data_IF_393280804671
#
_entry.id   IF_393280804671
#
_cell.length_a   1.000
_cell.length_b   1.000
_cell.length_c   1.000
_cell.angle_alpha   90.00
_cell.angle_beta   90.00
_cell.angle_gamma   90.00
#
_symmetry.space_group_name_H-M   'P 1'
#
loop_
_entity.id
_entity.type
_entity.pdbx_description
1 polymer ?
#
# COMPACT_ATOMS: atom_id res chain seq x y z
N UNK A 1 -42.61 31.09 -2.13
CA UNK A 1 -42.00 31.97 -1.85
C UNK A 1 -40.79 31.43 -0.86
N UNK A 2 -39.49 30.71 -1.42
CA UNK A 2 -38.46 29.84 -0.04
C UNK A 2 -38.40 28.20 -0.54
N UNK A 3 -38.21 27.44 -1.28
CA UNK A 3 -38.36 26.17 -1.15
C UNK A 3 -37.51 26.03 -2.26
N UNK A 4 -36.64 26.97 -2.47
CA UNK A 4 -35.49 26.49 -3.47
C UNK A 4 -33.88 26.07 -2.40
N UNK A 5 -34.15 25.51 -1.87
CA UNK A 5 -33.32 24.39 -0.94
C UNK A 5 -31.74 24.02 -1.72
N UNK A 6 -30.95 25.31 -1.78
CA UNK A 6 -29.78 25.38 -2.64
C UNK A 6 -29.42 23.55 -2.00
N UNK A 7 -29.63 22.70 -3.30
CA UNK A 7 -29.05 21.37 -3.98
C UNK A 7 -27.89 22.06 -3.91
N UNK A 8 -26.53 22.04 -3.08
CA UNK A 8 -25.02 22.12 -3.52
C UNK A 8 -24.97 21.83 -4.75
N UNK A 9 -24.46 22.56 -5.56
CA UNK A 9 -24.33 21.64 -6.97
C UNK A 9 -23.38 20.85 -6.24
N UNK A 10 -22.85 19.27 -7.15
CA UNK A 10 -22.00 18.73 -6.82
C UNK A 10 -20.66 18.79 -7.89
N UNK A 11 -19.40 19.48 -7.55
CA UNK A 11 -18.90 20.25 -8.70
C UNK A 11 -18.48 19.01 -9.47
N UNK A 12 -18.19 19.01 -10.55
CA UNK A 12 -17.27 18.36 -11.95
C UNK A 12 -16.15 18.37 -11.89
N UNK A 13 -15.05 17.52 -11.48
CA UNK A 13 -14.07 17.66 -11.70
C UNK A 13 -13.51 16.99 -13.01
N UNK A 14 -11.93 17.88 -13.85
CA UNK A 14 -11.86 17.36 -15.36
C UNK A 14 -11.07 16.29 -14.81
N UNK A 15 -10.85 15.56 -16.14
CA UNK A 15 -9.56 14.22 -15.58
C UNK A 15 -8.49 14.60 -15.49
N UNK A 16 -8.25 15.47 -16.30
CA UNK A 16 -6.44 16.22 -16.23
C UNK A 16 -6.59 17.19 -14.89
N UNK A 17 -7.37 17.43 -13.94
CA UNK A 17 -7.63 18.21 -12.82
C UNK A 17 -6.96 17.79 -11.77
N UNK A 18 -7.58 16.36 -11.55
CA UNK A 18 -7.35 15.03 -11.32
C UNK A 18 -6.22 14.52 -11.45
N UNK A 19 -6.36 14.04 -12.59
CA UNK A 19 -4.53 13.45 -12.66
C UNK A 19 -3.31 14.10 -12.01
N UNK A 20 -3.51 15.69 -12.28
CA UNK A 20 -2.26 16.56 -12.08
C UNK A 20 -2.00 16.35 -10.38
N UNK A 21 -3.46 16.52 -9.65
CA UNK A 21 -3.65 16.73 -7.99
C UNK A 21 -3.09 15.16 -7.69
N UNK A 22 -3.34 14.32 -8.13
CA UNK A 22 -3.47 12.85 -7.64
C UNK A 22 -1.46 12.34 -8.19
N UNK A 23 -1.16 12.90 -9.09
CA UNK A 23 0.28 12.71 -9.13
C UNK A 23 1.05 13.74 -8.17
N UNK A 24 0.60 14.78 -7.93
CA UNK A 24 1.65 15.44 -7.44
C UNK A 24 1.09 14.91 -5.62
N UNK A 25 0.16 15.00 -5.48
CA UNK A 25 -0.19 14.52 -3.88
C UNK A 25 0.68 13.11 -3.25
N UNK A 26 0.19 12.12 -4.29
CA UNK A 26 1.15 11.09 -4.47
C UNK A 26 2.73 10.95 -4.64
N UNK A 27 3.85 11.88 -4.97
CA UNK A 27 4.96 12.61 -4.97
C UNK A 27 5.22 11.25 -6.44
N UNK A 28 4.55 11.64 -7.55
CA UNK A 28 4.62 11.12 -8.62
C UNK A 28 5.01 12.03 -9.81
N UNK A 29 5.16 13.67 -9.33
CA UNK A 29 5.51 14.35 -10.70
C UNK A 29 6.87 14.91 -10.47
N UNK A 30 7.46 14.37 -9.27
CA UNK A 30 8.80 14.50 -8.50
C UNK A 30 9.58 13.34 -7.65
N UNK A 31 10.43 12.84 -7.81
CA UNK A 31 11.49 11.77 -6.92
C UNK A 31 11.69 12.91 -5.55
N UNK A 32 11.47 12.15 -4.47
CA UNK A 32 12.06 12.69 -3.39
C UNK A 32 13.99 13.34 -3.71
N UNK A 33 14.17 14.44 -2.79
CA UNK A 33 15.29 14.91 -3.21
C UNK A 33 16.44 14.32 -2.50
N UNK A 34 16.06 13.19 -1.55
CA UNK A 34 16.67 12.61 -0.36
C UNK A 34 15.95 11.50 -0.69
N UNK A 35 17.19 10.03 -0.81
CA UNK A 35 17.19 8.99 -0.19
C UNK A 35 17.31 8.48 1.29
N UNK A 36 17.32 7.16 1.38
CA UNK A 36 17.97 7.17 3.16
C UNK A 36 16.81 6.58 4.10
N UNK A 37 17.11 6.74 5.35
CA UNK A 37 16.19 6.96 6.25
C UNK A 37 14.56 8.31 6.39
N UNK A 38 15.53 9.57 6.20
CA UNK A 38 14.82 10.55 6.06
C UNK A 38 13.92 10.50 5.03
N UNK A 39 14.08 10.13 3.68
CA UNK A 39 13.17 10.36 2.87
C UNK A 39 12.53 9.03 2.52
N UNK A 40 12.70 7.81 3.82
CA UNK A 40 11.85 6.88 4.10
C UNK A 40 10.63 7.14 5.15
N UNK A 41 10.73 7.83 5.69
CA UNK A 41 10.03 8.25 6.62
C UNK A 41 9.03 9.48 6.36
N UNK A 42 9.68 10.15 5.57
CA UNK A 42 8.86 11.42 4.96
C UNK A 42 8.13 10.79 3.65
N UNK A 43 8.50 9.93 2.99
CA UNK A 43 7.47 8.96 2.13
C UNK A 43 6.14 8.56 2.58
N UNK A 44 6.74 7.81 3.62
CA UNK A 44 5.71 7.22 4.20
C UNK A 44 4.40 7.91 5.42
N UNK A 45 5.13 9.31 6.13
CA UNK A 45 4.22 10.49 5.93
C UNK A 45 2.90 11.05 4.83
N UNK A 46 3.65 10.97 3.76
CA UNK A 46 3.15 11.79 2.68
C UNK A 46 1.84 10.56 1.79
N UNK A 47 2.24 9.31 2.16
CA UNK A 47 1.92 8.43 1.45
C UNK A 47 0.86 8.25 2.59
N UNK A 48 0.72 7.90 3.48
CA UNK A 48 -0.06 7.81 4.69
C UNK A 48 -0.04 6.52 5.35
N UNK A 49 -0.13 5.54 4.22
CA UNK A 49 -0.52 4.00 3.59
C UNK A 49 0.35 3.45 2.86
N UNK A 50 1.32 2.13 2.80
CA UNK A 50 1.73 1.99 1.94
C UNK A 50 1.23 0.42 2.08
N UNK A 51 0.70 0.13 0.68
CA UNK A 51 -0.07 -1.87 1.21
C UNK A 51 0.97 -2.73 1.20
N UNK A 52 0.94 -3.95 2.56
CA UNK A 52 1.82 -4.77 2.59
C UNK A 52 1.18 -5.82 1.48
N UNK A 53 2.66 -6.46 0.70
CA UNK A 53 2.06 -7.68 -0.13
C UNK A 53 3.53 -8.60 -0.23
N UNK A 54 3.27 -9.77 0.33
CA UNK A 54 4.30 -10.80 0.54
C UNK A 54 5.21 -11.18 -0.78
N UNK A 55 3.82 -11.23 -2.19
CA UNK A 55 5.03 -11.77 -3.46
C UNK A 55 6.07 -10.25 -3.47
N UNK A 56 6.86 -11.73 -4.05
CA UNK A 56 8.32 -10.97 -4.47
C UNK A 56 8.86 -10.89 -5.03
N UNK A 57 8.10 -10.60 -6.30
CA UNK A 57 8.55 -10.88 -7.94
C UNK A 57 9.93 -9.98 -8.35
N UNK A 58 9.82 -8.77 -8.40
CA UNK A 58 10.28 -7.53 -8.44
C UNK A 58 11.17 -6.84 -7.28
N UNK A 59 10.70 -7.51 -5.73
CA UNK A 59 10.79 -6.76 -4.73
C UNK A 59 8.89 -6.54 -4.42
N UNK A 60 9.03 -6.52 -3.02
CA UNK A 60 7.89 -6.35 -2.19
C UNK A 60 7.12 -5.39 -2.91
N UNK A 61 5.50 -5.34 -2.58
CA UNK A 61 4.80 -4.20 -2.92
C UNK A 61 4.96 -2.50 -2.51
N UNK A 62 5.28 -2.85 -1.20
CA UNK A 62 6.61 -1.74 0.08
C UNK A 62 7.66 -0.76 -0.93
N UNK A 63 8.57 -1.97 -1.28
CA UNK A 63 9.72 -1.39 -1.86
C UNK A 63 9.61 -1.17 -3.35
N UNK A 64 8.39 -1.34 -3.91
CA UNK A 64 8.12 -0.94 -5.09
C UNK A 64 7.38 0.22 -5.21
N UNK A 65 6.08 0.59 -4.50
CA UNK A 65 6.10 1.84 -4.03
C UNK A 65 6.96 2.82 -3.68
N UNK A 66 7.90 2.37 -2.85
CA UNK A 66 9.16 3.48 -2.67
C UNK A 66 10.28 3.62 -3.80
N UNK A 67 10.31 2.38 -4.65
CA UNK A 67 11.55 2.51 -5.45
C UNK A 67 10.70 3.88 -6.52
N UNK A 68 9.71 3.79 -6.94
CA UNK A 68 8.59 4.61 -7.82
C UNK A 68 9.14 6.50 -7.53
N UNK A 69 9.14 6.60 -5.92
CA UNK A 69 9.82 7.90 -5.33
C UNK A 69 10.77 8.10 -4.81
N UNK A 70 11.26 7.23 -4.24
CA UNK A 70 12.84 7.29 -3.46
C UNK A 70 14.39 7.02 -4.07
N UNK A 71 15.02 8.24 -4.31
CA UNK A 71 16.32 7.81 -4.97
C UNK A 71 17.17 6.65 -4.24
N UNK A 72 18.04 5.92 -4.70
CA UNK A 72 19.32 5.38 -4.05
C UNK A 72 18.78 3.79 -3.29
N UNK A 73 17.23 3.75 -2.44
CA UNK A 73 16.88 3.05 -1.87
C UNK A 73 17.12 1.57 -2.97
N UNK A 74 17.77 0.39 -2.18
CA UNK A 74 17.87 -1.02 -2.67
C UNK A 74 16.69 -2.14 -1.86
N UNK A 75 17.11 -2.83 -2.32
CA UNK A 75 15.78 -4.38 -2.01
C UNK A 75 16.42 -4.16 -0.72
N UNK A 76 15.18 -4.43 0.18
CA UNK A 76 16.18 -5.09 1.23
C UNK A 76 15.74 -4.16 2.26
N UNK A 77 16.30 -3.12 1.78
CA UNK A 77 16.59 -1.56 3.14
C UNK A 77 15.20 -0.67 3.52
N UNK A 78 14.07 -0.67 3.01
CA UNK A 78 13.58 0.16 3.19
C UNK A 78 12.46 -0.25 5.02
N UNK A 79 12.63 -1.59 5.06
CA UNK A 79 12.08 -1.81 6.80
C UNK A 79 13.33 -1.94 7.45
N UNK A 80 14.46 -1.50 7.26
CA UNK A 80 15.42 -1.03 8.31
C UNK A 80 15.18 0.46 8.46
N UNK A 81 15.01 1.16 7.78
CA UNK A 81 14.56 3.01 7.49
C UNK A 81 13.54 3.17 8.21
N UNK A 82 12.52 2.40 8.96
CA UNK A 82 11.28 2.42 8.50
C UNK A 82 11.11 1.89 10.88
N UNK A 83 11.89 0.81 10.80
CA UNK A 83 11.35 -0.28 12.18
C UNK A 83 12.75 -0.42 12.58
N UNK A 84 12.95 -0.31 13.94
CA UNK A 84 11.64 0.20 15.07
C UNK A 84 11.47 1.56 14.57
N UNK A 85 10.32 2.33 15.10
CA UNK A 85 10.20 3.76 15.66
C UNK A 85 10.11 4.70 14.62
N UNK A 86 9.67 4.42 13.14
CA UNK A 86 9.72 5.43 12.29
C UNK A 86 7.99 4.98 11.87
N UNK A 87 7.39 3.02 12.19
CA UNK A 87 6.52 3.00 11.53
C UNK A 87 5.60 1.85 12.12
N UNK A 88 4.42 1.34 11.74
CA UNK A 88 4.31 -0.01 12.27
C UNK A 88 3.37 -0.66 10.62
N UNK A 89 3.03 -2.12 11.46
CA UNK A 89 2.29 -2.76 10.62
C UNK A 89 0.69 -2.69 11.17
N UNK A 90 -0.46 -2.72 10.64
CA UNK A 90 -1.40 -2.73 10.90
C UNK A 90 -2.48 -2.78 9.50
N UNK A 91 -3.90 -3.44 9.76
CA UNK A 91 -5.05 -3.02 9.25
C UNK A 91 -5.44 -1.50 8.94
N UNK A 92 -5.29 -1.19 8.05
CA UNK A 92 -6.11 0.30 7.58
C UNK A 92 -7.42 0.13 6.46
N UNK A 93 -6.47 0.23 5.21
CA UNK A 93 -7.54 0.00 3.47
C UNK A 93 -7.20 -1.53 3.78
N UNK A 94 -5.94 -2.28 4.29
CA UNK A 94 -5.75 -3.57 3.86
C UNK A 94 -4.63 -3.51 4.90
N UNK A 95 -3.57 -5.24 4.61
CA UNK A 95 -2.53 -4.87 5.54
C UNK A 95 -1.61 -3.73 5.19
N UNK A 96 -1.11 -2.78 6.08
CA UNK A 96 -0.27 -1.49 5.49
C UNK A 96 0.67 -1.03 6.28
N UNK A 97 1.88 -0.66 6.34
CA UNK A 97 2.69 0.25 6.68
C UNK A 97 2.40 1.37 6.93
N UNK A 98 2.54 1.71 8.24
CA UNK A 98 1.85 2.94 8.79
C UNK A 98 2.90 4.28 9.65
N UNK A 99 2.84 5.42 9.17
CA UNK A 99 3.40 6.51 10.73
C UNK A 99 3.20 5.88 11.85
N UNK A 100 4.62 5.96 12.86
CA UNK A 100 4.04 5.56 13.77
C UNK A 100 3.78 6.04 14.99
N UNK A 101 3.30 7.34 14.39
CA UNK A 101 2.67 8.97 15.07
C UNK A 101 1.01 8.67 15.03
N UNK A 102 0.61 7.18 14.48
CA UNK A 102 -1.00 7.11 14.00
C UNK A 102 -1.44 6.22 15.24
N UNK A 103 -0.15 5.63 15.49
CA UNK A 103 -0.26 4.26 16.93
C UNK A 103 -1.53 4.43 17.67
N UNK A 104 -1.92 5.55 18.38
CA UNK A 104 -3.00 5.91 19.38
C UNK A 104 -3.97 5.78 18.77
N UNK A 105 -4.36 5.99 17.50
CA UNK A 105 -5.72 6.14 17.30
C UNK A 105 -5.83 4.60 16.49
N UNK A 106 -5.66 3.88 16.12
CA UNK A 106 -5.37 2.49 15.94
C UNK A 106 -5.21 1.42 17.02
N UNK A 107 -4.65 1.82 18.10
CA UNK A 107 -4.97 1.23 19.69
C UNK A 107 -6.37 1.26 20.06
N UNK A 108 -6.88 2.37 19.95
CA UNK A 108 -8.09 2.54 20.27
C UNK A 108 -9.20 2.35 19.74
N UNK A 109 -9.13 2.20 18.38
CA UNK A 109 -9.88 1.56 17.32
C UNK A 109 -10.01 -0.27 17.54
N UNK A 110 -8.67 -0.79 17.56
CA UNK A 110 -8.50 -2.33 17.58
C UNK A 110 -9.40 -2.69 19.02
N UNK A 111 -9.73 -1.63 20.00
CA UNK A 111 -10.11 -2.74 21.39
C UNK A 111 -12.08 -2.11 20.52
N UNK A 112 -12.19 -1.24 19.65
CA UNK A 112 -13.61 -1.20 19.33
C UNK A 112 -14.25 -1.89 18.11
N UNK A 113 -13.04 -2.41 17.16
CA UNK A 113 -13.37 -2.79 15.80
C UNK A 113 -12.81 -3.99 15.38
N UNK A 114 -13.00 -4.92 15.78
CA UNK A 114 -12.34 -6.76 15.51
C UNK A 114 -12.37 -6.39 14.08
N UNK A 115 -11.26 -7.18 13.74
CA UNK A 115 -10.91 -6.79 11.95
C UNK A 115 -11.76 -8.39 11.84
N UNK A 116 -12.25 -8.49 10.25
CA UNK A 116 -12.64 -9.49 9.87
C UNK A 116 -12.77 -10.84 9.64
N UNK A 117 -11.55 -11.25 10.85
CA UNK A 117 -11.18 -12.61 10.93
C UNK A 117 -10.40 -12.84 12.82
N UNK A 118 -10.38 -11.79 13.58
CA UNK A 118 -10.11 -11.76 14.71
C UNK A 118 -10.84 -12.44 15.57
N UNK A 119 -11.99 -12.63 15.43
CA UNK A 119 -12.96 -13.74 16.06
C UNK A 119 -12.68 -14.81 15.74
N UNK A 120 -12.33 -15.23 14.55
CA UNK A 120 -12.36 -16.89 14.49
C UNK A 120 -10.81 -17.32 14.40
N UNK A 121 -10.03 -16.09 14.65
CA UNK A 121 -8.74 -16.56 15.41
C UNK A 121 -8.65 -16.83 16.90
N UNK A 122 -9.32 -16.02 17.26
CA UNK A 122 -9.53 -16.08 18.81
C UNK A 122 -10.07 -17.51 19.49
N UNK A 123 -11.19 -18.21 18.56
CA UNK A 123 -11.99 -19.15 18.50
C UNK A 123 -11.67 -20.26 18.13
N UNK A 124 -9.87 -20.28 17.86
CA UNK A 124 -9.18 -21.55 17.33
C UNK A 124 -8.01 -21.10 18.05
N UNK A 125 -7.57 -20.19 19.12
CA UNK A 125 -6.71 -19.85 20.03
C UNK A 125 -7.20 -20.25 21.63
N UNK A 126 -6.34 -21.19 22.51
CA UNK A 126 -6.20 -20.77 23.64
C UNK A 126 -6.12 -19.51 24.52
N UNK A 127 -6.79 -19.00 25.75
CA UNK A 127 -6.89 -17.78 25.99
C UNK A 127 -5.62 -17.29 26.61
N UNK A 128 -4.93 -18.59 27.43
CA UNK A 128 -3.19 -19.17 27.96
C UNK A 128 -2.20 -18.69 26.89
N UNK A 129 -2.29 -19.71 26.09
CA UNK A 129 -1.89 -19.47 24.54
C UNK A 129 -1.02 -17.91 24.70
N UNK A 130 -2.15 -16.62 24.06
CA UNK A 130 -2.02 -15.84 23.62
C UNK A 130 -1.42 -14.89 24.39
N UNK A 131 -2.28 -15.07 26.05
CA UNK A 131 -0.61 -14.21 27.17
C UNK A 131 0.00 -14.81 27.18
N UNK A 132 0.99 -15.95 27.39
CA UNK A 132 1.77 -16.70 27.75
C UNK A 132 3.03 -16.13 26.28
N UNK A 133 2.13 -15.74 24.90
CA UNK A 133 3.52 -15.67 24.14
C UNK A 133 3.48 -13.73 24.22
N UNK A 134 2.37 -13.14 24.86
CA UNK A 134 2.98 -12.06 24.95
C UNK A 134 3.82 -11.64 26.17
N UNK A 135 3.85 -12.50 27.48
CA UNK A 135 4.44 -12.43 28.05
C UNK A 135 5.93 -13.10 27.77
N UNK A 136 6.14 -13.87 27.23
CA UNK A 136 7.46 -14.54 26.19
C UNK A 136 8.37 -12.86 25.82
N UNK A 137 7.56 -12.68 24.58
CA UNK A 137 8.11 -11.32 23.92
C UNK A 137 8.01 -10.71 24.96
N UNK A 138 7.29 -10.14 26.13
CA UNK A 138 7.61 -9.14 27.38
C UNK A 138 8.97 -9.13 27.81
N UNK A 139 9.24 -10.95 28.30
CA UNK A 139 10.71 -11.32 29.39
C UNK A 139 11.76 -11.04 27.97
N UNK A 140 11.84 -11.51 27.06
CA UNK A 140 13.10 -11.59 26.35
C UNK A 140 13.18 -10.18 25.29
N UNK A 141 12.21 -9.12 24.97
CA UNK A 141 12.49 -8.99 24.06
C UNK A 141 12.04 -8.78 22.68
N UNK A 142 12.45 -8.25 21.46
CA UNK A 142 12.64 -8.54 20.26
C UNK A 142 12.38 -9.91 19.39
N UNK A 143 11.28 -10.64 19.14
CA UNK A 143 11.09 -11.91 19.16
C UNK A 143 10.92 -12.10 17.81
N UNK A 144 11.10 -13.57 16.93
CA UNK A 144 10.76 -13.87 15.82
C UNK A 144 9.53 -15.11 16.15
N UNK A 145 8.74 -15.70 15.22
CA UNK A 145 8.19 -16.72 16.16
C UNK A 145 8.77 -17.68 16.20
N UNK A 146 10.21 -17.83 15.67
CA UNK A 146 10.98 -19.28 15.70
C UNK A 146 11.57 -18.95 17.36
N UNK A 147 12.03 -18.00 17.63
CA UNK A 147 12.63 -17.70 19.44
C UNK A 147 11.92 -17.79 20.23
N UNK A 148 10.47 -18.11 20.25
CA UNK A 148 9.25 -18.24 21.28
C UNK A 148 8.87 -19.41 21.24
N UNK A 149 8.80 -19.91 22.74
CA UNK A 149 8.39 -21.34 22.93
C UNK A 149 7.54 -22.11 22.15
N UNK A 150 7.86 -23.10 21.47
CA UNK A 150 6.96 -23.78 20.46
C UNK A 150 5.31 -24.30 20.72
N UNK A 151 4.35 -23.77 20.61
CA UNK A 151 2.75 -24.37 21.56
C UNK A 151 2.23 -24.92 20.60
N UNK A 152 2.39 -25.80 19.31
CA UNK A 152 1.86 -26.67 18.72
C UNK A 152 1.10 -25.81 17.48
N UNK A 153 0.59 -27.13 16.88
CA UNK A 153 -0.36 -26.31 15.52
C UNK A 153 -1.47 -26.13 15.47
N UNK A 154 -2.39 -25.62 14.76
CA UNK A 154 -3.71 -25.14 14.47
C UNK A 154 -4.35 -25.37 13.87
N UNK A 155 -5.66 -25.76 13.42
CA UNK A 155 -6.12 -26.06 11.94
C UNK A 155 -5.83 -24.36 10.93
N UNK A 156 -5.25 -24.56 10.11
CA UNK A 156 -5.19 -23.49 9.61
C UNK A 156 -6.61 -22.67 9.18
N UNK A 157 -6.59 -21.25 9.01
CA UNK A 157 -7.54 -20.46 8.64
C UNK A 157 -8.05 -20.47 7.01
N UNK A 158 -8.58 -21.87 6.23
CA UNK A 158 -8.60 -21.72 5.24
C UNK A 158 -8.78 -20.10 3.98
N UNK A 159 -7.68 -19.90 3.33
CA UNK A 159 -7.59 -19.30 2.09
C UNK A 159 -7.03 -19.82 1.42
N UNK A 160 -7.48 -20.74 0.75
CA UNK A 160 -6.78 -21.41 -0.65
C UNK A 160 -5.44 -21.17 -1.17
N UNK A 161 -4.33 -22.13 -0.30
CA UNK A 161 -3.49 -22.45 -0.80
C UNK A 161 -2.15 -21.99 -0.85
N UNK A 162 -1.72 -20.48 -0.01
CA UNK A 162 -0.65 -19.83 0.53
C UNK A 162 -0.22 -18.84 1.73
N UNK A 163 -1.62 -18.36 2.11
CA UNK A 163 -1.64 -17.61 3.04
C UNK A 163 -2.38 -17.98 4.50
N UNK A 164 -2.50 -19.07 4.54
CA UNK A 164 -2.94 -20.33 6.18
C UNK A 164 -1.87 -20.08 7.03
N UNK A 165 -2.26 -19.22 8.44
CA UNK A 165 -1.44 -19.52 9.44
C UNK A 165 -1.73 -21.23 10.05
N UNK A 166 -0.58 -21.98 10.06
CA UNK A 166 -1.11 -23.49 10.57
C UNK A 166 0.00 -23.35 11.88
N UNK A 167 0.24 -22.39 12.57
CA UNK A 167 1.48 -22.74 14.02
C UNK A 167 0.25 -21.64 14.81
N UNK A 168 0.18 -21.97 16.37
CA UNK A 168 -0.43 -21.47 16.91
C UNK A 168 0.16 -20.29 17.35
N UNK A 169 1.32 -20.21 17.41
CA UNK A 169 2.41 -19.06 18.37
C UNK A 169 2.29 -17.68 16.97
N UNK A 170 2.30 -18.06 15.97
CA UNK A 170 2.34 -16.94 14.74
C UNK A 170 0.86 -16.49 14.59
N UNK A 171 -0.28 -17.20 14.74
CA UNK A 171 -1.46 -16.87 14.86
C UNK A 171 -1.61 -15.79 16.19
N UNK A 172 -1.45 -16.23 16.99
CA UNK A 172 -1.03 -15.27 18.73
C UNK A 172 -0.72 -13.94 18.45
N UNK A 173 0.83 -14.11 17.68
CA UNK A 173 1.17 -12.52 17.41
C UNK A 173 0.50 -12.00 16.46
N UNK A 174 -0.14 -12.51 15.47
CA UNK A 174 -0.82 -11.86 14.62
C UNK A 174 -2.36 -11.17 15.59
N UNK A 175 -2.69 -12.14 16.02
CA UNK A 175 -4.10 -11.41 17.19
C UNK A 175 -3.48 -10.33 18.24
N UNK A 176 -2.40 -10.64 18.64
CA UNK A 176 -1.48 -9.36 19.48
C UNK A 176 -1.09 -8.09 18.58
N UNK A 177 -1.33 -8.23 17.04
CA UNK A 177 -0.98 -7.49 16.89
C UNK A 177 -1.38 -6.81 16.04
N UNK A 178 -2.94 -7.53 16.17
CA UNK A 178 -4.31 -6.36 15.93
C UNK A 178 -5.13 -5.68 16.82
N UNK A 179 -4.75 -6.22 17.67
CA UNK A 179 -5.08 -5.80 19.03
C UNK A 179 -4.02 -4.40 19.60
N UNK A 180 -2.79 -4.17 18.98
CA UNK A 180 -2.14 -3.20 19.16
C UNK A 180 -0.92 -3.53 20.58
N UNK A 181 -1.02 -4.85 21.08
CA UNK A 181 -0.76 -5.26 22.44
C UNK A 181 0.89 -5.65 21.50
N UNK A 182 1.54 -5.88 20.42
CA UNK A 182 2.41 -6.05 20.05
C UNK A 182 2.34 -5.58 18.81
N UNK A 183 4.11 -4.59 18.54
CA UNK A 183 4.28 -4.15 16.81
C UNK A 183 5.15 -4.99 16.16
N UNK A 184 5.05 -5.13 14.87
CA UNK A 184 6.35 -5.26 14.25
C UNK A 184 7.47 -4.68 14.27
N UNK A 185 8.83 -4.79 14.93
CA UNK A 185 9.91 -3.75 15.85
C UNK A 185 10.93 -4.49 14.42
N UNK A 186 10.56 -4.93 13.74
CA UNK A 186 11.71 -5.42 12.33
C UNK A 186 11.62 -6.41 11.91
N UNK A 187 12.82 -6.97 10.91
CA UNK A 187 12.13 -8.32 10.26
C UNK A 187 14.24 -8.82 10.28
N UNK A 188 14.07 -10.39 10.45
CA UNK A 188 15.18 -11.16 10.15
C UNK A 188 14.69 -11.77 8.59
N UNK A 189 15.66 -11.39 7.85
CA UNK A 189 15.22 -11.73 6.23
C UNK A 189 13.42 -11.16 5.97
N UNK A 190 12.62 -12.52 5.86
CA UNK A 190 11.36 -12.14 5.30
C UNK A 190 10.52 -12.45 6.64
N UNK A 191 11.32 -12.82 7.97
CA UNK A 191 10.50 -13.15 8.96
C UNK A 191 9.93 -12.13 9.83
N UNK A 192 9.28 -11.46 10.11
CA UNK A 192 8.65 -10.36 11.45
C UNK A 192 9.01 -10.48 12.86
N UNK A 193 9.96 -9.80 13.07
CA UNK A 193 10.39 -9.12 15.01
C UNK A 193 9.40 -9.18 15.51
N UNK A 194 8.33 -9.05 17.12
CA UNK A 194 7.42 -8.28 17.31
C UNK A 194 8.51 -8.25 18.60
N UNK A 195 7.78 -6.49 19.26
CA UNK A 195 7.93 -6.07 20.43
C UNK A 195 6.50 -5.29 20.77
N UNK A 196 7.23 -5.09 21.98
CA UNK A 196 6.13 -4.14 22.64
C UNK A 196 6.16 -3.01 22.06
N UNK A 197 4.78 -2.19 21.94
CA UNK A 197 5.00 -0.93 21.30
C UNK A 197 5.53 -0.02 22.23
N UNK A 198 5.84 -0.07 23.90
CA UNK A 198 6.51 1.37 24.47
C UNK A 198 8.12 0.99 24.10
N UNK A 199 8.56 -0.27 23.47
CA UNK A 199 10.16 -0.08 23.08
C UNK A 199 10.01 -0.06 22.01
N UNK A 200 9.37 0.06 20.84
CA UNK A 200 9.26 -0.17 19.65
C UNK A 200 9.13 1.14 19.19
N UNK A 201 7.96 1.90 19.96
CA UNK A 201 7.73 3.35 19.15
C UNK A 201 7.76 4.12 20.12
N UNK A 202 8.64 4.41 21.45
CA UNK A 202 8.51 5.09 22.52
C UNK A 202 7.52 6.15 22.40
N UNK A 203 7.60 6.98 22.66
CA UNK A 203 6.26 8.24 22.78
C UNK A 203 5.17 8.07 22.03
N UNK A 204 5.31 7.56 20.94
CA UNK A 204 4.03 7.20 20.25
C UNK A 204 2.97 5.69 20.56
N UNK A 205 3.58 4.89 21.49
CA UNK A 205 2.88 4.26 22.43
C UNK A 205 2.21 4.62 23.48
N UNK A 206 2.14 5.62 24.45
CA UNK A 206 1.28 5.97 25.08
C UNK A 206 0.52 7.60 24.77
N UNK A 207 0.77 8.18 23.52
CA UNK A 207 0.61 9.36 22.97
C UNK A 207 -1.33 8.91 23.27
N UNK A 208 -1.46 10.21 23.38
CA UNK A 208 -3.60 10.23 22.96
C UNK A 208 -3.85 10.21 21.94
N UNK A 209 -4.88 9.42 22.11
CA UNK A 209 -5.58 9.54 20.36
C UNK A 209 -6.01 10.73 20.43
N UNK A 210 -6.42 10.85 18.83
CA UNK A 210 -7.14 12.23 18.63
C UNK A 210 -8.43 11.98 19.09
N UNK A 211 -8.47 13.20 19.56
CA UNK A 211 -10.20 13.23 20.55
C UNK A 211 -11.52 13.11 19.68
N UNK A 212 -11.27 13.34 18.41
CA UNK A 212 -12.39 12.37 17.42
C UNK A 212 -12.04 11.42 16.55
N UNK A 213 -11.53 10.25 17.17
CA UNK A 213 -10.57 9.09 16.20
C UNK A 213 -11.48 8.97 15.04
N UNK A 214 -13.13 8.79 14.94
CA UNK A 214 -13.65 8.33 13.52
C UNK A 214 -13.67 9.41 12.51
N UNK A 215 -13.86 10.89 12.87
CA UNK A 215 -13.56 11.98 12.00
C UNK A 215 -12.08 11.92 11.65
N UNK A 216 -10.86 11.90 12.38
CA UNK A 216 -9.75 11.37 12.13
C UNK A 216 -9.34 10.71 11.18
N UNK A 217 -10.01 9.32 11.21
CA UNK A 217 -9.65 8.24 10.62
C UNK A 217 -10.39 8.75 9.08
N UNK A 218 -11.36 9.66 8.86
CA UNK A 218 -11.99 10.14 7.72
C UNK A 218 -11.59 10.91 6.94
N UNK A 219 -10.91 11.84 7.46
CA UNK A 219 -10.19 12.76 7.14
C UNK A 219 -8.79 12.52 6.66
N UNK A 220 -8.10 11.21 7.20
CA UNK A 220 -6.72 10.51 7.10
C UNK A 220 -7.50 9.87 5.63
N UNK A 221 -8.31 9.29 5.70
CA UNK A 221 -8.56 8.03 4.62
C UNK A 221 -8.46 8.86 3.54
N UNK A 222 -8.93 10.01 3.42
CA UNK A 222 -9.41 11.09 1.59
C UNK A 222 -8.29 11.34 1.82
N UNK A 223 -6.76 11.78 2.77
CA UNK A 223 -5.40 11.89 2.14
C UNK A 223 -4.71 11.44 2.24
N UNK A 224 -4.64 9.51 2.37
CA UNK A 224 -4.35 8.74 2.01
C UNK A 224 -4.14 8.84 0.33
N UNK A 225 -6.26 8.44 0.22
CA UNK A 225 -6.46 8.36 -1.11
C UNK A 225 -5.70 9.54 -2.02
N UNK A 226 -4.53 10.30 -1.67
CA UNK A 226 -4.44 11.43 -2.57
C UNK A 226 -5.13 12.49 -2.26
N UNK A 227 -6.43 12.86 -1.49
CA UNK A 227 -7.09 14.11 -1.29
C UNK A 227 -8.14 13.48 -1.75
N UNK A 228 -8.57 13.09 -2.53
CA UNK A 228 -9.98 12.04 -3.46
C UNK A 228 -10.43 10.70 -2.94
N UNK A 229 -11.67 10.55 -2.55
CA UNK A 229 -11.77 9.49 -2.05
C UNK A 229 -13.24 8.80 -2.39
N UNK A 230 -13.07 7.51 -3.34
CA UNK A 230 -14.99 7.04 -3.37
C UNK A 230 -15.37 7.26 -1.44
N UNK A 231 -16.82 8.10 -2.00
CA UNK A 231 -17.86 7.72 -1.04
C UNK A 231 -18.80 6.61 -0.65
N UNK A 232 -18.85 5.97 -2.01
CA UNK A 232 -19.14 4.77 -2.34
C UNK A 232 -17.97 3.58 -1.37
N UNK A 233 -18.94 2.20 -1.08
CA UNK A 233 -18.23 0.98 -1.00
C UNK A 233 -16.97 1.05 -1.56
N UNK A 234 -15.88 0.44 -0.99
CA UNK A 234 -14.86 0.10 -1.83
C UNK A 234 -13.57 -0.30 -0.71
N UNK A 235 -12.39 -0.72 -0.84
CA UNK A 235 -11.59 -1.27 0.15
C UNK A 235 -10.85 0.01 1.32
N UNK A 236 -11.30 0.87 0.49
CA UNK A 236 -10.62 2.53 1.76
C UNK A 236 -11.25 2.33 2.72
N UNK A 237 -12.81 1.55 2.94
CA UNK A 237 -13.54 1.83 3.65
C UNK A 237 -13.51 0.30 4.82
N UNK A 238 -12.50 -0.27 4.47
CA UNK A 238 -12.47 -1.84 5.25
C UNK A 238 -12.32 -1.92 7.15
N UNK A 239 -11.56 -1.22 7.28
CA UNK A 239 -12.00 -0.81 8.40
C UNK A 239 -12.67 0.12 9.37
N UNK A 240 -13.26 0.74 8.32
CA UNK A 240 -13.81 2.14 8.55
C UNK A 240 -16.03 2.07 8.16
N UNK A 241 -16.05 0.88 8.20
CA UNK A 241 -17.50 0.33 7.39
C UNK A 241 -18.78 0.97 8.15
N UNK A 242 -18.47 0.91 9.81
CA UNK A 242 -19.47 1.68 10.11
C UNK A 242 -19.50 2.97 9.95
N UNK A 243 -18.08 3.76 10.69
CA UNK A 243 -17.63 5.26 10.56
C UNK A 243 -18.56 5.55 8.96
N UNK A 244 -18.08 4.90 7.79
CA UNK A 244 -18.90 5.42 6.22
C UNK A 244 -20.36 5.68 6.67
N UNK A 245 -21.13 4.90 6.86
CA UNK A 245 -22.67 4.30 7.73
C UNK A 245 -23.15 5.32 8.29
N UNK A 246 -22.19 5.81 9.49
CA UNK A 246 -23.06 6.35 10.42
C UNK A 246 -23.47 8.09 10.34
N UNK A 247 -23.31 8.39 8.63
CA UNK A 247 -23.47 9.74 8.04
C UNK A 247 -22.77 11.10 8.31
N UNK A 248 -21.31 10.48 9.39
CA UNK A 248 -20.28 10.77 9.45
C UNK A 248 -19.73 12.02 8.13
N UNK A 249 -19.70 11.17 7.20
CA UNK A 249 -18.87 11.86 6.08
C UNK A 249 -20.03 12.89 5.19
N UNK A 250 -21.22 12.97 5.51
CA UNK A 250 -22.01 13.73 5.25
C UNK A 250 -22.24 14.40 5.95
N UNK A 251 -21.58 14.65 7.19
CA UNK A 251 -21.59 15.61 8.33
C UNK A 251 -20.31 16.42 7.70
N UNK A 252 -19.31 15.78 7.60
CA UNK A 252 -18.04 16.73 7.03
C UNK A 252 -17.78 17.51 5.65
N UNK A 253 -19.12 17.44 4.79
CA UNK A 253 -19.46 17.82 3.77
C UNK A 253 -20.45 19.17 4.42
N UNK A 254 -21.50 19.12 4.87
CA UNK A 254 -21.95 20.06 5.38
C UNK A 254 -21.36 21.46 6.31
N UNK A 255 -20.09 20.49 7.15
CA UNK A 255 -19.48 21.48 7.92
C UNK A 255 -18.19 21.96 6.92
N UNK A 256 -18.10 21.99 5.74
CA UNK A 256 -17.21 22.50 5.11
C UNK A 256 -15.99 21.54 5.22
N UNK A 257 -15.53 20.75 5.62
CA UNK A 257 -14.19 20.25 5.90
C UNK A 257 -13.67 19.52 5.23
N UNK A 258 -15.01 19.03 4.11
CA UNK A 258 -14.75 18.12 2.90
C UNK A 258 -15.43 18.41 1.99
N UNK A 259 -15.50 18.25 0.58
CA UNK A 259 -16.04 18.34 -0.45
C UNK A 259 -16.70 17.54 -1.04
N UNK A 260 -18.07 17.44 -1.30
CA UNK A 260 -18.76 16.56 -2.43
C UNK A 260 -18.44 17.01 -3.58
N UNK A 261 -17.59 15.78 -4.67
CA UNK A 261 -17.14 16.32 -5.82
C UNK A 261 -17.74 14.99 -6.91
N UNK A 262 -18.10 15.58 -8.06
CA UNK A 262 -17.92 13.77 -9.47
C UNK A 262 -16.46 14.21 -10.15
N UNK A 263 -16.29 13.39 -10.92
CA UNK A 263 -15.03 13.42 -11.82
C UNK A 263 -15.81 12.74 -13.15
N UNK A 264 -15.16 13.61 -14.14
CA UNK A 264 -15.89 13.68 -15.45
C UNK A 264 -15.59 12.04 -15.66
N UNK A 265 -16.71 11.78 -16.52
CA UNK A 265 -16.47 9.75 -16.78
C UNK A 265 -16.06 8.89 -15.85
N UNK A 266 -16.51 9.42 -14.42
CA UNK A 266 -16.67 8.40 -13.13
C UNK A 266 -18.27 8.49 -12.82
N UNK A 267 -18.40 7.09 -12.45
CA UNK A 267 -19.59 7.05 -12.08
C UNK A 267 -20.13 7.23 -10.87
N UNK A 268 -18.89 7.27 -9.80
CA UNK A 268 -18.83 7.77 -8.73
C UNK A 268 -19.02 8.79 -8.28
N UNK A 269 -19.07 9.28 -6.63
CA UNK A 269 -19.15 10.40 -5.84
C UNK A 269 -18.17 10.29 -5.21
N UNK A 270 -16.81 11.70 -4.95
CA UNK A 270 -15.89 11.17 -4.07
C UNK A 270 -15.93 12.50 -3.42
N UNK A 271 -15.59 12.13 -2.09
CA UNK A 271 -14.86 13.03 -0.85
C UNK A 271 -13.65 13.80 -1.36
N UNK A 272 -13.80 14.81 -0.96
CA UNK A 272 -12.40 15.58 -1.49
C UNK A 272 -12.04 16.80 -0.47
N UNK A 273 -10.75 16.46 -0.28
CA UNK A 273 -9.89 17.32 0.63
C UNK A 273 -10.27 18.76 -0.17
N UNK A 274 -10.06 19.97 0.80
CA UNK A 274 -10.50 21.48 0.08
C UNK A 274 -9.51 21.94 -0.68
N UNK A 275 -8.12 21.46 -0.26
CA UNK A 275 -6.80 21.96 -1.16
C UNK A 275 -6.33 20.64 -2.04
N UNK A 276 -7.39 19.79 -2.42
CA UNK A 276 -7.02 18.48 -3.53
C UNK A 276 -6.88 19.26 -4.89
N UNK A 277 -7.23 20.73 -5.28
CA UNK A 277 -7.01 21.46 -6.35
C UNK A 277 -6.01 22.39 -6.51
N UNK A 278 -5.20 22.89 -4.86
CA UNK A 278 -4.46 23.36 -4.64
C UNK A 278 -3.11 23.50 -4.83
N UNK A 279 -3.07 22.11 -4.56
CA UNK A 279 -1.61 21.52 -4.53
C UNK A 279 -1.04 20.80 -5.79
N UNK A 280 0.49 21.57 -6.58
CA UNK A 280 0.91 20.33 -7.29
C UNK A 280 1.48 20.91 -8.64
N UNK A 281 0.84 22.63 -9.42
CA UNK A 281 1.54 23.35 -10.03
C UNK A 281 2.53 24.22 -9.93
N UNK A 282 3.67 24.39 -8.81
CA UNK A 282 4.49 24.70 -8.87
C UNK A 282 5.94 23.84 -9.21
N UNK A 283 5.81 22.77 -9.70
CA UNK A 283 6.72 22.07 -10.11
C UNK A 283 6.80 21.27 -11.12
N UNK A 284 7.66 21.41 -12.36
CA UNK A 284 7.36 20.49 -13.03
C UNK A 284 7.46 19.34 -13.34
N UNK A 285 7.02 18.32 -13.84
CA UNK A 285 7.08 17.17 -14.03
C UNK A 285 8.34 16.94 -14.35
N UNK A 286 9.11 15.73 -13.57
CA UNK A 286 10.47 15.67 -13.95
C UNK A 286 10.58 14.88 -15.16
N UNK A 287 9.64 14.17 -15.20
CA UNK A 287 9.72 13.62 -17.03
C UNK A 287 10.26 11.84 -16.92
N UNK A 288 10.32 11.17 -15.78
CA UNK A 288 10.79 10.08 -15.38
C UNK A 288 10.07 8.85 -15.76
N UNK A 289 10.00 7.91 -16.26
CA UNK A 289 9.12 6.82 -16.55
C UNK A 289 9.41 6.04 -14.47
N UNK A 290 8.34 5.54 -14.55
CA UNK A 290 8.34 4.83 -12.95
C UNK A 290 7.46 3.88 -13.22
N UNK A 291 8.29 2.48 -12.63
CA UNK A 291 7.46 1.43 -12.69
C UNK A 291 6.56 1.28 -11.15
N UNK A 292 5.46 0.88 -11.42
CA UNK A 292 4.49 1.30 -10.31
C UNK A 292 4.04 -0.12 -9.53
N UNK A 293 3.79 -0.08 -8.35
CA UNK A 293 3.72 -1.17 -7.85
C UNK A 293 2.32 -2.13 -7.94
N UNK A 294 1.83 -3.03 -8.05
CA UNK A 294 0.40 -3.41 -8.61
C UNK A 294 -0.37 -3.03 -7.87
N UNK A 295 0.25 -2.46 -6.46
CA UNK A 295 -0.98 -1.88 -5.16
C UNK A 295 -0.44 -0.62 -5.13
N UNK A 296 -0.26 0.03 -5.77
CA UNK A 296 0.46 1.70 -5.31
C UNK A 296 -0.61 2.33 -5.22
N UNK A 297 -0.83 2.80 -3.97
CA UNK A 297 -1.75 3.96 -3.72
C UNK A 297 -2.45 4.71 -4.95
N UNK A 298 -2.30 4.95 -6.56
CA UNK A 298 -2.29 5.58 -7.29
C UNK A 298 -3.41 4.87 -7.83
N UNK A 299 -3.13 3.37 -7.59
CA UNK A 299 -3.69 1.97 -8.07
C UNK A 299 -5.29 1.53 -7.77
N UNK A 300 -5.04 2.08 -6.15
CA UNK A 300 -6.44 1.36 -5.84
C UNK A 300 -7.80 1.79 -5.76
N UNK A 301 -7.78 3.12 -6.83
CA UNK A 301 -9.23 3.02 -7.06
C UNK A 301 -8.91 2.76 -8.72
N UNK A 302 -9.25 1.92 -9.05
CA UNK A 302 -9.09 1.59 -10.60
C UNK A 302 -10.13 2.65 -11.21
N UNK A 303 -11.47 2.39 -10.40
CA UNK A 303 -12.34 3.34 -11.78
C UNK A 303 -12.40 4.46 -11.56
N UNK A 304 -10.98 5.09 -10.59
CA UNK A 304 -10.85 6.62 -10.87
C UNK A 304 -10.14 7.02 -11.75
N UNK A 305 -9.31 5.89 -11.99
CA UNK A 305 -7.58 5.57 -12.80
C UNK A 305 -8.25 5.35 -13.87
N UNK A 306 -9.48 4.56 -14.28
CA UNK A 306 -9.71 4.72 -15.94
C UNK A 306 -10.70 5.96 -15.89
N UNK A 307 -11.39 6.69 -15.08
CA UNK A 307 -12.11 8.06 -15.76
C UNK A 307 -10.70 9.15 -15.41
N UNK A 308 -9.86 9.26 -14.81
CA UNK A 308 -8.54 10.18 -14.49
C UNK A 308 -7.78 10.24 -15.69
N UNK A 309 -7.35 8.71 -15.92
CA UNK A 309 -6.35 8.50 -16.58
C UNK A 309 -6.45 7.87 -18.22
N UNK A 310 -8.02 7.30 -18.34
CA UNK A 310 -7.96 5.96 -19.18
C UNK A 310 -7.24 5.27 -19.48
N UNK A 311 -6.96 4.23 -18.41
CA UNK A 311 -6.06 3.14 -18.17
C UNK A 311 -7.02 2.28 -17.40
N UNK A 312 -7.05 1.07 -17.95
CA UNK A 312 -7.71 -0.09 -17.23
C UNK A 312 -7.12 -1.42 -16.72
N UNK A 313 -6.54 -1.01 -15.87
CA UNK A 313 -5.87 -1.98 -14.94
C UNK A 313 -6.65 -2.92 -14.08
N UNK A 314 -6.19 -3.87 -14.06
CA UNK A 314 -6.60 -5.25 -13.47
C UNK A 314 -5.86 -6.27 -12.97
N UNK A 315 -5.38 -6.05 -11.38
CA UNK A 315 -4.59 -7.09 -11.16
C UNK A 315 -5.46 -8.46 -10.74
N UNK A 316 -4.46 -9.36 -11.91
CA UNK A 316 -5.26 -11.01 -12.59
C UNK A 316 -4.56 -11.95 -11.53
N UNK A 317 -3.84 -11.73 -10.08
CA UNK A 317 -2.69 -12.64 -9.18
C UNK A 317 -3.82 -14.07 -8.63
N UNK A 318 -5.28 -13.33 -8.88
CA UNK A 318 -5.72 -14.26 -8.29
C UNK A 318 -6.93 -15.48 -9.47
N UNK A 319 -6.56 -14.51 -10.48
CA UNK A 319 -7.60 -15.15 -11.94
C UNK A 319 -6.82 -16.54 -11.85
N UNK A 320 -7.40 -17.85 -12.67
CA UNK A 320 -6.66 -18.71 -13.00
C UNK A 320 -6.09 -18.94 -14.25
N UNK A 321 -4.57 -19.57 -14.71
CA UNK A 321 -3.94 -19.12 -15.56
C UNK A 321 -4.53 -18.53 -16.78
N UNK A 322 -5.34 -19.76 -17.21
CA UNK A 322 -6.00 -19.68 -18.34
C UNK A 322 -7.34 -18.23 -18.63
N UNK A 323 -7.55 -17.51 -17.86
CA UNK A 323 -8.22 -16.24 -17.44
C UNK A 323 -7.36 -15.20 -17.27
N UNK A 324 -6.29 -14.92 -17.62
CA UNK A 324 -5.44 -14.08 -17.57
C UNK A 324 -5.00 -13.49 -18.62
N UNK A 325 -5.72 -11.94 -18.51
CA UNK A 325 -5.38 -11.61 -19.73
C UNK A 325 -3.98 -11.02 -20.34
N UNK A 326 -3.40 -10.59 -18.96
CA UNK A 326 -1.91 -10.03 -18.92
C UNK A 326 -0.88 -10.84 -18.47
N UNK A 327 -1.28 -11.33 -17.02
CA UNK A 327 0.03 -12.35 -16.31
C UNK A 327 -0.92 -12.09 -15.06
N UNK A 328 -0.82 -12.70 -14.55
CA UNK A 328 -0.35 -13.06 -12.76
C UNK A 328 0.00 -11.96 -12.03
N UNK A 329 1.47 -11.00 -12.62
CA UNK A 329 1.57 -10.09 -11.56
C UNK A 329 2.01 -8.75 -13.33
N UNK A 330 1.24 -7.89 -13.09
CA UNK A 330 1.63 -7.03 -14.03
C UNK A 330 1.72 -5.54 -13.57
N UNK A 331 3.32 -4.99 -13.63
CA UNK A 331 3.85 -3.47 -12.88
C UNK A 331 2.82 -2.44 -14.35
N UNK A 332 1.74 -1.77 -13.74
CA UNK A 332 1.63 -0.31 -14.31
C UNK A 332 3.65 0.40 -14.49
N UNK A 333 3.13 1.26 -16.05
CA UNK A 333 4.42 2.05 -16.08
C UNK A 333 3.73 3.35 -16.24
N UNK A 334 4.06 4.24 -15.58
CA UNK A 334 3.85 5.73 -15.72
C UNK A 334 4.68 6.58 -16.20
N UNK A 335 4.57 7.58 -17.54
CA UNK A 335 5.37 7.94 -17.74
C UNK A 335 4.64 9.37 -18.26
N UNK A 336 4.78 10.56 -18.06
CA UNK A 336 4.54 12.36 -18.33
C UNK A 336 3.01 11.90 -17.71
N UNK A 337 3.25 11.76 -16.81
CA UNK A 337 1.56 11.46 -16.70
C UNK A 337 0.14 10.95 -17.14
N UNK A 338 0.81 10.28 -18.01
CA UNK A 338 -0.62 9.61 -19.56
C UNK A 338 -0.19 8.26 -19.64
N UNK A 339 1.54 7.91 -20.12
CA UNK A 339 1.61 6.78 -21.09
C UNK A 339 1.75 5.65 -19.96
N UNK A 340 0.77 4.46 -20.13
CA UNK A 340 0.86 3.10 -19.34
C UNK A 340 1.33 2.31 -19.98
N UNK A 341 1.78 1.08 -19.73
CA UNK A 341 2.42 0.29 -20.25
C UNK A 341 2.40 -1.02 -18.70
N UNK A 342 2.11 -2.07 -19.46
CA UNK A 342 2.36 -3.48 -18.33
C UNK A 342 3.44 -3.82 -18.71
N UNK A 343 4.00 -4.40 -17.84
CA UNK A 343 5.68 -5.31 -17.67
C UNK A 343 5.26 -6.61 -17.02
N UNK A 344 5.12 -7.40 -17.25
CA UNK A 344 5.34 -8.93 -16.46
C UNK A 344 7.18 -9.07 -16.51
N UNK A 345 7.07 -9.19 -15.47
CA UNK A 345 8.62 -9.70 -15.18
C UNK A 345 8.16 -11.59 -15.25
N UNK A 346 9.58 -11.86 -15.78
CA UNK A 346 10.09 -13.11 -15.96
C UNK A 346 10.59 -13.60 -14.34
N UNK A 347 9.98 -14.51 -13.88
CA UNK A 347 10.47 -14.93 -12.70
C UNK A 347 12.26 -15.38 -12.22
N UNK A 348 12.63 -14.45 -11.56
CA UNK A 348 13.80 -15.01 -10.94
C UNK A 348 13.79 -16.25 -10.42
N UNK A 349 14.70 -16.97 -11.04
CA UNK A 349 14.79 -18.27 -10.22
C UNK A 349 14.95 -17.84 -8.46
N UNK A 350 14.16 -18.83 -7.72
CA UNK A 350 14.11 -18.53 -6.21
C UNK A 350 15.08 -18.12 -5.68
N UNK A 351 15.05 -16.88 -4.55
CA UNK A 351 16.59 -16.72 -3.72
C UNK A 351 17.35 -18.05 -2.99
N UNK A 352 16.46 -19.27 -3.33
CA UNK A 352 16.82 -20.49 -2.75
C UNK A 352 18.19 -20.82 -3.81
N UNK A 353 18.19 -20.66 -5.21
CA UNK A 353 19.45 -20.81 -6.01
C UNK A 353 20.05 -19.63 -5.58
N UNK A 354 21.27 -19.52 -5.12
CA UNK A 354 22.54 -19.42 -5.70
C UNK A 354 23.01 -20.03 -7.34
N UNK A 355 23.33 -19.09 -7.73
CA UNK A 355 24.23 -19.05 -9.34
C UNK A 355 25.11 -20.58 -9.15
N UNK A 356 24.71 -21.14 -9.48
CA UNK A 356 25.98 -22.35 -9.75
C UNK A 356 27.01 -21.35 -10.04
N UNK A 357 28.46 -21.73 -9.59
CA UNK A 357 29.68 -20.91 -9.71
C UNK A 357 30.24 -21.07 -11.10
N UNK A 358 30.11 -20.39 -11.95
CA UNK A 358 30.14 -19.77 -12.66
C UNK A 358 29.48 -19.05 -14.12
N UNK A 359 28.10 -19.10 -13.37
CA UNK A 359 26.67 -18.49 -13.85
C UNK A 359 26.22 -17.15 -14.03
N UNK A 360 25.81 -16.58 -15.42
CA UNK A 360 25.42 -15.11 -15.51
C UNK A 360 24.76 -14.59 -13.98
N UNK A 361 25.00 -13.44 -13.70
CA UNK A 361 24.28 -13.29 -12.54
C UNK A 361 22.90 -12.67 -12.68
N UNK A 362 21.99 -12.64 -11.05
CA UNK A 362 20.63 -12.56 -11.51
C UNK A 362 20.20 -11.84 -12.59
N UNK A 363 19.04 -11.42 -13.61
CA UNK A 363 18.69 -10.68 -14.41
C UNK A 363 17.80 -10.42 -14.43
N UNK A 364 17.22 -8.82 -14.52
CA UNK A 364 16.07 -8.62 -14.41
C UNK A 364 15.16 -9.19 -16.12
N UNK A 365 14.36 -9.77 -16.21
CA UNK A 365 13.82 -9.81 -17.45
C UNK A 365 12.27 -9.49 -18.00
N UNK A 366 12.17 -8.90 -18.62
CA UNK A 366 10.90 -8.58 -19.39
C UNK A 366 9.79 -9.21 -20.36
N UNK A 367 9.16 -10.43 -19.79
CA UNK A 367 8.31 -11.45 -20.11
C UNK A 367 7.67 -10.55 -21.93
N UNK A 368 6.66 -9.36 -21.69
CA UNK A 368 5.95 -9.07 -22.16
C UNK A 368 5.88 -7.13 -21.87
N UNK A 369 5.17 -6.61 -22.71
CA UNK A 369 5.21 -5.01 -22.82
C UNK A 369 4.32 -4.88 -23.54
N UNK A 370 2.93 -4.09 -22.97
CA UNK A 370 1.53 -3.38 -24.01
C UNK A 370 2.07 -1.80 -23.70
N UNK A 371 1.25 -1.32 -24.54
CA UNK A 371 1.01 0.19 -25.10
C UNK A 371 -0.80 -0.03 -25.03
N UNK A 372 -0.86 0.95 -23.95
CA UNK A 372 -2.45 1.48 -24.25
C UNK A 372 -2.44 1.89 -25.52
N UNK A 373 -4.01 2.17 -26.30
CA UNK A 373 -4.46 3.02 -27.52
C UNK A 373 -3.95 4.49 -27.31
N UNK A 374 -3.02 4.88 -28.25
CA UNK A 374 -3.02 6.14 -28.45
C UNK A 374 -1.72 6.44 -27.54
N UNK A 375 -1.05 5.75 -27.22
CA UNK A 375 0.05 6.00 -25.63
C UNK A 375 1.06 5.12 -26.05
N UNK A 376 2.06 5.87 -26.66
CA UNK A 376 3.73 5.47 -27.58
C UNK A 376 4.20 5.33 -25.57
N UNK A 377 5.00 4.42 -25.50
CA UNK A 377 6.17 3.96 -24.40
C UNK A 377 7.76 5.11 -24.78
N UNK A 378 8.13 5.23 -24.32
CA UNK A 378 9.61 6.16 -24.68
C UNK A 378 10.30 4.59 -23.82
N UNK A 379 10.73 4.07 -25.38
CA UNK A 379 11.68 3.06 -24.79
C UNK A 379 12.95 2.94 -23.88
N UNK A 380 13.40 4.43 -24.39
CA UNK A 380 15.37 4.72 -23.97
C UNK A 380 14.47 5.26 -22.18
N UNK A 381 13.39 6.01 -22.04
CA UNK A 381 13.57 6.24 -20.79
C UNK A 381 12.96 4.60 -19.77
N UNK A 382 12.43 4.21 -20.48
CA UNK A 382 12.07 2.46 -20.31
C UNK A 382 13.03 1.78 -19.35
N UNK A 383 13.89 2.03 -20.49
CA UNK A 383 15.54 0.91 -20.46
C UNK A 383 16.22 1.85 -19.36
N UNK A 384 16.02 2.76 -19.25
CA UNK A 384 16.41 3.85 -17.65
C UNK A 384 15.84 3.28 -16.88
N UNK A 385 14.85 3.12 -16.57
CA UNK A 385 13.93 2.66 -15.68
C UNK A 385 13.85 1.71 -14.88
N UNK A 386 14.27 0.62 -16.04
CA UNK A 386 13.87 -0.68 -15.69
C UNK A 386 15.58 -1.31 -15.19
N UNK A 387 16.82 -0.18 -15.96
CA UNK A 387 17.45 -0.67 -15.34
C UNK A 387 18.15 0.09 -13.83
N UNK A 388 17.51 1.22 -13.67
CA UNK A 388 17.70 1.66 -12.38
C UNK A 388 17.07 0.22 -10.83
N UNK A 389 16.08 0.03 -11.49
CA UNK A 389 15.23 -1.37 -10.71
C UNK A 389 16.28 -2.24 -10.59
N UNK A 390 16.73 -2.95 -11.52
CA UNK A 390 17.91 -3.62 -12.01
C UNK A 390 19.03 -3.43 -10.78
N UNK A 391 19.17 -2.65 -10.82
CA UNK A 391 20.17 -2.12 -10.11
C UNK A 391 19.99 -2.14 -8.63
N UNK A 392 18.76 -1.57 -8.62
CA UNK A 392 18.43 -1.80 -7.04
C UNK A 392 18.28 -3.56 -6.25
N UNK A 393 18.10 -4.28 -7.08
CA UNK A 393 18.03 -5.55 -7.17
C UNK A 393 19.24 -6.19 -7.54
N UNK A 394 20.32 -5.81 -7.32
CA UNK A 394 21.71 -6.65 -8.00
C UNK A 394 21.41 -6.94 -8.87
N UNK A 395 20.78 -6.78 -9.57
CA UNK A 395 20.82 -7.60 -11.24
C UNK A 395 21.10 -6.60 -12.38
N UNK A 396 20.94 -7.55 -13.55
CA UNK A 396 21.52 -6.56 -14.87
C UNK A 396 20.18 -6.79 -15.27
N UNK A 397 19.63 -5.45 -16.23
CA UNK A 397 18.64 -5.55 -17.38
C UNK A 397 18.94 -6.51 -18.39
N UNK A 398 17.99 -7.48 -18.54
CA UNK A 398 17.88 -8.16 -19.92
C UNK A 398 17.29 -7.31 -21.23
N UNK A 399 17.50 -7.86 -22.55
CA UNK A 399 16.66 -7.52 -23.30
C UNK A 399 15.40 -7.29 -22.95
N UNK A 400 15.13 -5.90 -23.59
CA UNK A 400 13.40 -5.63 -23.72
C UNK A 400 12.66 -5.81 -25.16
N UNK A 401 11.72 -6.71 -24.96
CA UNK A 401 10.94 -7.28 -26.24
C UNK A 401 9.72 -6.06 -26.78
N UNK A 402 9.59 -5.93 -27.89
CA UNK A 402 8.95 -4.92 -28.59
C UNK A 402 7.72 -4.86 -27.97
N UNK A 403 7.12 -4.05 -27.48
CA UNK A 403 5.73 -3.06 -27.10
C UNK A 403 4.60 -4.03 -28.07
N UNK A 404 3.78 -4.41 -27.57
CA UNK A 404 2.38 -5.43 -28.50
C UNK A 404 1.22 -4.72 -27.59
N UNK A 405 0.23 -3.98 -28.47
CA UNK A 405 -1.12 -3.34 -28.35
C UNK A 405 -1.59 -4.53 -26.93
N UNK A 406 -2.54 -3.35 -26.40
CA UNK A 406 -3.28 -4.61 -24.84
C UNK A 406 -4.26 -5.01 -25.72
N UNK A 407 -4.60 -6.14 -25.20
CA UNK A 407 -5.48 -7.09 -25.87
C UNK A 407 -6.91 -6.73 -25.44
N UNK A 408 -7.74 -6.54 -26.28
CA UNK A 408 -9.30 -6.70 -26.22
C UNK A 408 -9.91 -6.81 -24.90
#
# INVERSE_FOLDING_TARGET
MRDDAVRAQVLELQPEQVRRALLSRLGLRQRAREGGEGGARQLLRRLRHIQLDPLDVLGQNAELVAFARLPGLKRGELFGHLLPGGAFEHFAKEACLLPAEYFPAYRDRAVQAPWWRLGDRLARLDAGLIQDVLDEVRDRGPSAPGDLTDRGAVRPIDWSGWMGTGKAVTMALEVLRTRCELVVAGRRGRQKVYDLPERALGHHASAPPPPDVDRWAVLERVAAAGGLLAESTGPWWSSLSGVRLSGLPGRLVDEGVLRRVKVKGASRTYLMAPDFLEGGDDLPDDGALRVLAPLDPLIWDRALVKAAFGFDYVWEVYKPAEARRFGWYVCPLLHQGSSWAASRPGSRPSPRRRPAAGGEGPRLRVDRLWEEPGRRIDLDALRHALGDHAARCDAVLGPIPPAEPTPG
#
